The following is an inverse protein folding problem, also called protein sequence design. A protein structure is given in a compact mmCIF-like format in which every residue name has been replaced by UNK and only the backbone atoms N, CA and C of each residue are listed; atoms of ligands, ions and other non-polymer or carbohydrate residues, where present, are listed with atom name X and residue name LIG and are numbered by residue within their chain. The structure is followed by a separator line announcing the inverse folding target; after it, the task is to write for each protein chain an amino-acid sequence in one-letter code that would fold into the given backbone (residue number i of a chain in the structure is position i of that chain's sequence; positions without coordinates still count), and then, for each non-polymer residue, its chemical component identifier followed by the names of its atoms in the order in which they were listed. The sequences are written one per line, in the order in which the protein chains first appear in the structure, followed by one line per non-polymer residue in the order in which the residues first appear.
data_IF_153871284718
#
_entry.id   IF_153871284718
#
_cell.length_a   1.000
_cell.length_b   1.000
_cell.length_c   1.000
_cell.angle_alpha   90.00
_cell.angle_beta   90.00
_cell.angle_gamma   90.00
#
_symmetry.space_group_name_H-M   'P 1'
#
loop_
_entity.id
_entity.type
_entity.pdbx_description
1 polymer ?
#
# COMPACT_ATOMS: atom_id res chain seq x y z
N UNK A 1 -36.72 8.28 -19.43
CA UNK A 1 -35.49 7.32 -18.50
C UNK A 1 -34.95 8.09 -17.46
N UNK A 2 -35.00 7.31 -16.35
CA UNK A 2 -34.54 7.92 -15.17
C UNK A 2 -32.78 7.20 -15.09
N UNK A 3 -32.14 8.16 -15.11
CA UNK A 3 -30.46 8.30 -15.38
C UNK A 3 -30.10 8.11 -13.54
N UNK A 4 -29.90 7.12 -13.42
CA UNK A 4 -29.18 7.09 -12.18
C UNK A 4 -28.37 7.75 -11.34
N UNK A 5 -28.25 8.97 -11.21
CA UNK A 5 -26.72 9.55 -10.63
C UNK A 5 -26.18 8.52 -9.85
N UNK A 6 -24.78 7.90 -10.36
CA UNK A 6 -23.76 7.70 -9.16
C UNK A 6 -23.72 8.39 -8.49
N UNK A 7 -23.47 7.94 -7.06
CA UNK A 7 -22.71 8.78 -6.07
C UNK A 7 -21.42 9.45 -6.44
N UNK A 8 -21.30 10.39 -5.84
CA UNK A 8 -20.28 11.40 -6.30
C UNK A 8 -18.91 10.79 -5.86
N UNK A 9 -18.33 10.38 -6.81
CA UNK A 9 -17.11 9.32 -6.19
C UNK A 9 -16.58 10.50 -4.94
N UNK A 10 -15.87 9.71 -3.97
CA UNK A 10 -15.47 10.39 -2.62
C UNK A 10 -13.87 10.65 -3.46
N UNK A 11 -13.60 12.37 -3.77
CA UNK A 11 -12.98 13.41 -4.21
C UNK A 11 -11.22 12.47 -3.53
N UNK A 12 -11.07 12.19 -4.41
CA UNK A 12 -9.26 11.50 -3.97
C UNK A 12 -8.39 12.03 -3.44
N UNK A 13 -8.52 11.48 -1.72
CA UNK A 13 -8.24 11.97 -0.86
C UNK A 13 -6.51 12.73 -0.58
N UNK A 14 -6.56 13.80 -1.08
CA UNK A 14 -5.42 14.48 -1.30
C UNK A 14 -4.77 13.77 -0.05
N UNK A 15 -2.85 14.24 -0.33
CA UNK A 15 -2.18 13.59 0.58
C UNK A 15 -1.91 14.47 1.60
N UNK A 16 -2.83 15.42 2.02
CA UNK A 16 -2.92 16.10 2.78
C UNK A 16 -1.78 15.67 4.29
N UNK A 17 -1.33 15.98 5.11
CA UNK A 17 -0.45 15.69 6.25
C UNK A 17 -1.54 14.81 7.43
N UNK A 18 -2.38 15.40 7.44
CA UNK A 18 -3.80 14.85 7.95
C UNK A 18 -4.08 13.64 7.79
N UNK A 19 -4.27 13.17 6.48
CA UNK A 19 -4.34 11.94 5.92
C UNK A 19 -3.59 11.01 6.25
N UNK A 20 -2.05 11.45 6.25
CA UNK A 20 -0.89 10.08 6.31
C UNK A 20 -0.95 10.01 7.75
N UNK A 21 -1.17 10.70 8.76
CA UNK A 21 -1.20 10.61 10.41
C UNK A 21 -2.45 9.97 10.10
N UNK A 22 -3.61 10.56 10.01
CA UNK A 22 -4.78 9.23 10.55
C UNK A 22 -4.39 7.82 10.23
N UNK A 23 -3.21 7.43 8.87
CA UNK A 23 -3.17 6.30 8.87
C UNK A 23 -1.73 5.61 9.29
N UNK A 24 -1.52 6.37 9.73
CA UNK A 24 -0.08 5.70 10.56
C UNK A 24 -0.76 5.62 11.49
N UNK A 25 -1.81 6.23 12.32
CA UNK A 25 -2.55 5.76 14.34
C UNK A 25 -2.87 4.66 13.58
N UNK A 26 -3.74 4.27 12.38
CA UNK A 26 -4.68 3.40 11.96
C UNK A 26 -3.57 2.17 11.58
N UNK A 27 -2.45 2.11 11.08
CA UNK A 27 -1.54 1.19 11.10
C UNK A 27 -0.40 0.76 12.17
N UNK A 28 -0.08 1.52 13.17
CA UNK A 28 0.28 1.57 14.60
C UNK A 28 -0.70 1.01 15.72
N UNK A 29 -1.59 1.34 15.28
CA UNK A 29 -3.05 0.57 16.31
C UNK A 29 -3.25 -0.77 15.74
N UNK A 30 -3.13 -1.40 14.63
CA UNK A 30 -3.57 -2.51 13.82
C UNK A 30 -2.16 -2.93 12.81
N UNK A 31 -1.10 -3.19 12.96
CA UNK A 31 -0.36 -3.53 11.99
C UNK A 31 -0.10 -4.71 11.17
N UNK A 32 -0.65 -5.80 11.47
CA UNK A 32 -1.52 -6.99 11.02
C UNK A 32 -2.60 -7.14 10.28
N UNK A 33 -3.32 -5.94 9.98
CA UNK A 33 -4.62 -5.80 9.48
C UNK A 33 -3.99 -6.19 8.07
N UNK A 34 -5.35 -6.58 7.30
CA UNK A 34 -5.11 -6.44 5.86
C UNK A 34 -5.41 -4.81 5.11
N UNK A 35 -4.47 -4.86 3.57
CA UNK A 35 -5.25 -3.29 3.50
C UNK A 35 -6.84 -3.28 3.48
N UNK A 36 -7.49 -4.29 2.74
CA UNK A 36 -9.34 -4.13 2.77
C UNK A 36 -9.63 -3.85 3.96
N UNK A 37 -8.83 -4.22 5.04
CA UNK A 37 -9.55 -3.52 6.92
C UNK A 37 -9.31 -2.21 6.70
N UNK A 38 -8.40 -1.90 5.92
CA UNK A 38 -7.74 -0.33 6.36
C UNK A 38 -8.29 0.54 5.84
N UNK A 39 -8.58 0.13 4.66
CA UNK A 39 -9.50 0.98 3.54
C UNK A 39 -11.43 0.71 3.78
N UNK A 40 -11.40 -0.07 4.77
CA UNK A 40 -12.93 0.20 5.30
C UNK A 40 -12.76 1.22 6.05
N UNK A 41 -12.17 0.62 7.37
CA UNK A 41 -11.47 2.06 8.40
C UNK A 41 -11.25 3.35 7.90
N UNK A 42 -10.94 3.61 7.12
CA UNK A 42 -9.94 5.01 6.51
C UNK A 42 -11.39 5.63 5.01
N UNK A 43 -12.02 4.75 5.21
CA UNK A 43 -12.66 5.35 3.83
C UNK A 43 -12.21 5.31 2.40
N UNK A 44 -11.10 4.51 2.62
CA UNK A 44 -10.12 4.89 0.97
C UNK A 44 -9.87 3.36 0.44
N UNK A 45 -10.02 3.92 -0.64
CA UNK A 45 -9.81 2.99 -1.69
C UNK A 45 -8.59 1.92 -1.82
N UNK A 46 -8.24 0.61 -1.52
CA UNK A 46 -7.19 -0.61 -1.40
C UNK A 46 -5.92 0.11 -1.94
N UNK A 47 -6.25 0.37 -3.30
CA UNK A 47 -5.03 0.86 -3.41
C UNK A 47 -4.37 2.23 -3.41
N UNK A 48 -5.36 3.13 -2.68
CA UNK A 48 -4.65 3.74 -2.16
C UNK A 48 -4.14 3.72 -0.86
N UNK A 49 -4.69 3.02 -0.16
CA UNK A 49 -3.87 2.30 1.32
C UNK A 49 -2.94 1.67 1.06
N UNK A 50 -2.52 0.35 -0.01
CA UNK A 50 -0.92 0.12 -0.64
C UNK A 50 -0.73 1.34 -0.74
N UNK A 51 -0.52 1.98 -1.38
CA UNK A 51 0.75 2.77 -1.98
C UNK A 51 0.57 3.70 -0.55
N UNK A 52 0.00 4.20 0.40
CA UNK A 52 0.04 4.48 1.53
C UNK A 52 1.25 4.06 2.26
N UNK A 53 0.43 2.94 2.61
CA UNK A 53 0.64 2.14 3.63
C UNK A 53 2.62 2.04 3.23
N UNK A 54 2.92 1.79 2.04
CA UNK A 54 4.58 1.69 1.31
C UNK A 54 5.05 2.78 1.55
N UNK A 55 4.42 3.89 2.39
CA UNK A 55 5.25 5.55 2.08
C UNK A 55 5.01 5.86 3.80
N UNK A 56 4.32 5.30 4.42
CA UNK A 56 4.22 5.48 5.98
C UNK A 56 4.73 4.16 6.74
N UNK A 57 4.75 3.22 6.36
CA UNK A 57 5.96 2.60 6.97
C UNK A 57 7.23 2.85 6.54
N UNK A 58 8.09 3.44 7.67
CA UNK A 58 8.96 4.12 7.42
C UNK A 58 10.10 3.22 7.09
N UNK A 59 10.49 3.19 5.68
CA UNK A 59 11.30 2.44 5.23
C UNK A 59 13.10 2.12 5.69
N UNK A 60 12.63 1.48 7.03
CA UNK A 60 14.45 1.18 7.56
C UNK A 60 15.61 1.91 6.47
N UNK A 61 16.70 2.17 6.98
CA UNK A 61 17.86 2.10 5.87
C UNK A 61 18.18 0.60 5.38
N UNK A 62 17.74 -0.48 5.76
CA UNK A 62 18.14 -1.58 5.49
C UNK A 62 17.40 -2.69 5.07
N UNK A 63 15.75 -2.00 5.02
CA UNK A 63 14.79 -2.62 3.91
C UNK A 63 15.50 -2.41 2.44
N UNK A 64 16.14 -1.34 2.42
CA UNK A 64 16.65 -1.78 0.63
C UNK A 64 17.79 -2.61 0.83
N UNK A 65 18.49 -3.10 1.41
CA UNK A 65 19.73 -4.05 1.23
C UNK A 65 18.69 -5.09 1.48
N UNK A 66 17.81 -5.49 2.06
CA UNK A 66 17.39 -6.60 1.84
C UNK A 66 16.65 -6.66 0.92
N UNK A 67 15.77 -5.72 0.20
CA UNK A 67 14.85 -5.50 -1.15
C UNK A 67 15.76 -6.13 -1.86
N UNK A 68 16.91 -5.78 -2.38
CA UNK A 68 18.22 -5.65 -3.13
C UNK A 68 18.28 -7.25 -3.20
N UNK A 69 18.88 -7.93 -1.85
CA UNK A 69 19.52 -9.15 -1.56
C UNK A 69 18.49 -10.18 -2.31
N UNK A 70 16.71 -9.70 -1.38
CA UNK A 70 15.46 -10.72 -2.41
C UNK A 70 15.84 -10.50 -3.93
N UNK A 71 15.58 -9.63 -4.33
CA UNK A 71 15.37 -9.42 -5.71
C UNK A 71 16.83 -10.07 -6.57
N UNK A 72 18.30 -9.91 -6.06
CA UNK A 72 19.33 -10.83 -6.67
C UNK A 72 18.97 -12.18 -6.82
N UNK A 73 18.95 -13.11 -4.98
CA UNK A 73 18.52 -14.48 -5.23
C UNK A 73 17.22 -14.99 -5.92
N UNK A 74 16.03 -13.99 -5.80
CA UNK A 74 15.18 -14.67 -7.04
C UNK A 74 15.66 -14.05 -9.24
N UNK A 75 16.67 -13.29 -8.88
CA UNK A 75 17.11 -13.23 -10.08
C UNK A 75 18.20 -14.20 -10.17
N UNK A 76 19.46 -14.64 -9.38
CA UNK A 76 19.47 -16.08 -9.66
C UNK A 76 18.81 -17.49 -9.89
N UNK A 77 17.85 -17.63 -8.99
CA UNK A 77 16.84 -18.48 -8.60
C UNK A 77 16.23 -18.69 -10.14
N UNK A 78 15.78 -17.58 -10.77
CA UNK A 78 14.98 -17.75 -12.32
C UNK A 78 15.82 -17.87 -13.32
N UNK A 79 17.16 -17.08 -13.32
CA UNK A 79 18.30 -17.17 -14.24
C UNK A 79 18.83 -18.90 -14.56
N UNK A 80 19.06 -19.77 -13.76
CA UNK A 80 19.13 -21.01 -13.60
C UNK A 80 17.87 -21.51 -14.41
N UNK A 81 16.49 -21.33 -14.44
CA UNK A 81 15.78 -21.63 -15.32
C UNK A 81 15.39 -21.43 -16.22
N UNK A 82 16.55 -20.31 -17.13
CA UNK A 82 16.53 -19.68 -18.32
C UNK A 82 17.66 -20.30 -19.31
N UNK A 83 17.93 -21.36 -19.34
CA UNK A 83 18.55 -22.65 -19.82
C UNK A 83 18.39 -23.78 -20.07
N UNK A 84 17.08 -24.42 -20.76
CA UNK A 84 17.12 -25.76 -21.63
C UNK A 84 16.44 -25.81 -22.53
#
# INVERSE_FOLDING_TARGET
MIVKKNPPCPTKTARTAENVERMRQALTRSPQRSARRHARELNLSRESVCIKMCIVEQLKPTDYEQREDFAIRIQMLLGDYGVQ
#
